data_IF_878529036967
#
_entry.id   IF_878529036967
#
_cell.length_a   1.000
_cell.length_b   1.000
_cell.length_c   1.000
_cell.angle_alpha   90.00
_cell.angle_beta   90.00
_cell.angle_gamma   90.00
#
_symmetry.space_group_name_H-M   'P 1'
#
loop_
_entity.id
_entity.type
_entity.pdbx_description
1 polymer ?
#
# COMPACT_ATOMS: atom_id res chain seq x y z
N UNK A 1 -20.33 10.65 1.75
CA UNK A 1 -20.87 10.03 2.93
C UNK A 1 -21.10 8.28 3.05
N UNK A 2 -20.66 8.25 1.87
CA UNK A 2 -21.43 6.50 1.84
C UNK A 2 -19.83 5.56 1.63
N UNK A 3 -20.02 4.31 2.79
CA UNK A 3 -19.01 3.51 2.48
C UNK A 3 -19.49 2.17 1.89
N UNK A 4 -18.54 1.27 1.70
CA UNK A 4 -19.44 0.31 1.15
C UNK A 4 -19.23 -0.87 2.74
N UNK A 5 -20.19 -1.65 2.99
CA UNK A 5 -19.82 -2.44 4.31
C UNK A 5 -19.59 -4.00 3.90
N UNK A 6 -20.76 -4.23 2.73
CA UNK A 6 -20.70 -5.80 2.29
C UNK A 6 -20.67 -5.53 0.67
N UNK A 7 -19.99 -7.25 0.63
CA UNK A 7 -20.01 -7.40 -0.90
C UNK A 7 -20.72 -8.93 -1.39
N UNK A 8 -21.18 -9.44 -2.13
CA UNK A 8 -21.57 -11.17 -2.17
C UNK A 8 -21.91 -10.99 -3.49
N UNK A 9 -22.21 -12.74 -3.92
CA UNK A 9 -22.47 -13.48 -4.76
C UNK A 9 -22.07 -14.74 -5.17
N UNK A 10 -22.56 -15.18 -5.93
CA UNK A 10 -22.40 -16.67 -6.17
C UNK A 10 -20.55 -17.03 -6.29
N UNK A 11 -20.45 -17.49 -7.52
CA UNK A 11 -18.85 -17.17 -7.61
C UNK A 11 -18.59 -15.80 -8.40
N UNK A 12 -19.53 -15.07 -8.32
CA UNK A 12 -19.02 -13.31 -9.08
C UNK A 12 -19.74 -12.84 -8.13
N UNK A 13 -19.39 -11.09 -7.92
CA UNK A 13 -20.13 -10.23 -7.48
C UNK A 13 -21.03 -9.92 -7.79
N UNK A 14 -22.30 -9.74 -7.49
CA UNK A 14 -23.66 -9.77 -8.06
C UNK A 14 -24.26 -8.52 -7.24
N UNK A 15 -23.84 -8.12 -5.95
CA UNK A 15 -24.58 -7.34 -5.05
C UNK A 15 -23.96 -6.49 -4.39
N UNK A 16 -23.82 -5.08 -4.16
CA UNK A 16 -23.20 -4.57 -3.01
C UNK A 16 -23.83 -3.82 -2.14
N UNK A 17 -23.71 -3.86 -0.62
CA UNK A 17 -24.24 -3.04 0.41
C UNK A 17 -23.52 -2.08 0.68
N UNK A 18 -24.21 -0.74 0.49
CA UNK A 18 -23.32 0.62 0.90
C UNK A 18 -24.37 1.08 2.01
N UNK A 19 -23.37 2.24 2.92
CA UNK A 19 -23.84 2.63 4.43
C UNK A 19 -23.79 3.73 4.22
N UNK A 20 -24.66 5.07 4.17
CA UNK A 20 -24.52 6.67 4.36
C UNK A 20 -24.45 6.58 6.00
N UNK A 21 -23.08 7.27 6.04
CA UNK A 21 -22.80 7.31 7.56
C UNK A 21 -22.69 8.15 8.29
N UNK A 22 -23.47 9.19 7.36
CA UNK A 22 -24.48 10.46 8.28
C UNK A 22 -26.05 10.16 8.93
N UNK A 23 -26.73 8.99 7.74
CA UNK A 23 -28.06 8.54 8.10
C UNK A 23 -27.89 7.20 9.05
N UNK A 24 -27.26 6.43 8.56
CA UNK A 24 -27.46 4.75 8.67
C UNK A 24 -28.09 4.23 8.28
N UNK A 25 -29.00 4.44 6.70
CA UNK A 25 -29.45 4.32 6.04
C UNK A 25 -28.24 3.41 4.52
N UNK A 26 -28.47 2.10 4.72
CA UNK A 26 -28.04 0.80 4.44
C UNK A 26 -28.77 0.33 2.76
N UNK A 27 -28.04 0.69 1.36
CA UNK A 27 -28.76 0.28 0.34
C UNK A 27 -28.07 -0.72 0.03
N UNK A 28 -29.24 -1.84 -0.72
CA UNK A 28 -28.25 -2.76 -1.96
C UNK A 28 -27.87 -2.40 -3.66
N UNK A 29 -27.27 -2.50 -3.93
CA UNK A 29 -26.88 -2.26 -5.11
C UNK A 29 -26.52 -3.54 -5.77
N UNK A 30 -27.69 -4.32 -7.04
CA UNK A 30 -27.55 -5.24 -7.61
C UNK A 30 -26.86 -4.84 -8.81
N UNK A 31 -26.17 -5.89 -9.11
CA UNK A 31 -25.58 -6.35 -10.71
C UNK A 31 -27.48 -5.86 -11.97
N UNK A 32 -26.78 -5.60 -12.87
CA UNK A 32 -28.23 -4.93 -13.87
C UNK A 32 -28.37 -6.68 -14.36
N UNK A 33 -29.36 -7.07 -14.94
CA UNK A 33 -29.76 -8.05 -15.40
C UNK A 33 -29.34 -8.88 -16.77
N UNK A 34 -28.86 -8.00 -17.37
CA UNK A 34 -27.95 -8.25 -18.73
C UNK A 34 -26.92 -8.76 -18.35
N UNK A 35 -25.85 -7.83 -17.31
CA UNK A 35 -24.45 -8.55 -17.17
C UNK A 35 -24.30 -9.48 -16.06
N UNK A 36 -25.52 -9.40 -14.99
CA UNK A 36 -25.84 -10.12 -14.02
C UNK A 36 -24.18 -10.59 -12.72
N UNK A 37 -23.23 -9.20 -13.62
CA UNK A 37 -22.02 -8.88 -12.59
C UNK A 37 -21.55 -7.69 -12.37
N UNK A 38 -20.60 -7.20 -11.48
CA UNK A 38 -20.30 -5.78 -11.66
C UNK A 38 -18.78 -6.13 -10.65
N UNK A 39 -18.06 -5.38 -11.25
CA UNK A 39 -16.33 -5.35 -10.34
C UNK A 39 -16.39 -3.81 -9.56
N UNK A 40 -15.60 -4.29 -8.16
CA UNK A 40 -15.61 -3.06 -7.33
C UNK A 40 -14.02 -2.75 -7.30
N UNK A 41 -13.68 -1.76 -7.07
CA UNK A 41 -12.56 -1.20 -7.39
C UNK A 41 -12.32 -0.34 -6.37
N UNK A 42 -11.38 -0.54 -5.38
CA UNK A 42 -11.39 0.08 -3.95
C UNK A 42 -9.50 0.62 -4.47
N UNK A 43 -10.22 2.43 -3.74
CA UNK A 43 -8.84 2.97 -4.10
C UNK A 43 -8.85 4.26 -2.92
N UNK A 44 -8.93 3.78 -1.84
CA UNK A 44 -9.13 4.62 -0.44
C UNK A 44 -7.80 4.54 -0.07
N UNK A 45 -6.85 4.55 -0.72
CA UNK A 45 -5.49 4.76 0.00
C UNK A 45 -4.80 3.74 -0.04
N UNK A 46 -3.40 3.78 0.63
CA UNK A 46 -2.64 2.90 0.70
C UNK A 46 -2.18 2.41 2.13
N UNK A 47 -1.53 1.39 2.53
CA UNK A 47 -0.89 0.98 4.23
C UNK A 47 0.11 0.37 3.61
N UNK A 48 1.18 0.55 4.10
CA UNK A 48 2.61 0.01 3.79
C UNK A 48 2.48 -1.34 4.68
N UNK A 49 3.05 -2.47 4.02
CA UNK A 49 2.97 -3.73 4.42
C UNK A 49 4.23 -3.74 5.46
N UNK A 50 4.54 -3.28 6.56
CA UNK A 50 5.25 -2.39 7.55
C UNK A 50 5.41 -3.28 8.49
N UNK A 51 4.55 -3.87 9.30
CA UNK A 51 4.05 -4.31 10.09
C UNK A 51 5.20 -5.37 11.12
N UNK A 52 5.37 -6.11 10.13
CA UNK A 52 6.72 -7.31 10.70
C UNK A 52 7.91 -6.31 11.10
N UNK A 53 8.43 -5.12 10.80
CA UNK A 53 9.41 -4.30 11.31
C UNK A 53 9.10 -3.55 12.42
N UNK A 54 7.55 -3.13 12.67
CA UNK A 54 7.08 -2.33 13.43
C UNK A 54 8.25 -2.40 14.92
N UNK A 55 8.81 -1.38 15.50
CA UNK A 55 9.91 -1.10 16.33
C UNK A 55 11.22 -1.61 16.52
N UNK A 56 11.66 -1.80 15.29
CA UNK A 56 12.78 -2.45 14.97
C UNK A 56 13.33 -1.36 13.62
N UNK A 57 13.00 -1.32 12.88
CA UNK A 57 12.95 0.08 11.95
C UNK A 57 12.39 1.48 11.80
N UNK A 58 13.07 2.29 12.08
CA UNK A 58 12.52 3.61 11.90
C UNK A 58 10.76 4.15 10.95
N UNK A 59 10.15 4.33 11.25
CA UNK A 59 8.83 4.93 10.50
C UNK A 59 8.00 5.77 11.42
N UNK A 60 7.10 6.45 10.39
CA UNK A 60 6.21 7.54 10.35
C UNK A 60 5.26 7.19 11.15
N UNK A 61 4.38 8.09 11.64
CA UNK A 61 2.98 7.69 12.05
C UNK A 61 2.11 6.76 11.31
N UNK A 62 2.45 6.94 9.93
CA UNK A 62 1.40 5.98 9.19
C UNK A 62 1.73 4.65 8.67
N UNK A 63 3.37 4.52 9.45
CA UNK A 63 3.68 3.22 9.11
C UNK A 63 5.48 3.03 7.75
N UNK A 64 4.91 3.95 7.16
CA UNK A 64 6.31 4.15 6.23
C UNK A 64 7.76 4.16 6.88
N UNK A 65 8.54 3.68 6.32
CA UNK A 65 10.20 3.31 6.65
C UNK A 65 10.63 4.02 6.01
N UNK A 66 11.66 5.38 7.16
CA UNK A 66 12.19 6.45 7.37
C UNK A 66 13.38 6.07 6.38
N UNK A 67 14.14 6.91 5.53
CA UNK A 67 15.39 6.37 5.00
C UNK A 67 15.81 7.92 4.30
N UNK A 68 16.96 7.72 3.99
CA UNK A 68 18.20 8.79 3.43
C UNK A 68 17.85 9.12 2.02
N UNK A 69 18.55 9.64 1.30
CA UNK A 69 18.13 9.62 -0.31
C UNK A 69 18.87 8.67 -0.95
N UNK A 70 19.73 7.69 0.12
CA UNK A 70 20.56 6.82 -0.27
C UNK A 70 20.13 5.73 0.14
N UNK A 71 18.70 5.43 0.38
CA UNK A 71 17.80 4.20 1.07
C UNK A 71 18.12 3.71 2.03
N UNK A 72 19.15 4.91 2.92
CA UNK A 72 19.29 3.85 4.52
C UNK A 72 18.57 3.94 5.47
N UNK A 73 18.04 2.56 6.15
CA UNK A 73 16.92 2.89 7.11
C UNK A 73 18.66 2.95 8.64
N UNK A 74 17.51 3.33 9.88
CA UNK A 74 18.59 3.52 11.01
C UNK A 74 19.30 1.86 11.39
N UNK A 75 19.09 1.13 10.85
CA UNK A 75 19.96 0.16 11.36
C UNK A 75 20.98 -0.37 9.55
N UNK A 76 22.11 -0.10 10.31
CA UNK A 76 23.74 -0.19 9.56
C UNK A 76 23.41 -1.80 8.54
N UNK A 77 23.55 -1.84 7.30
CA UNK A 77 23.56 -1.98 5.81
C UNK A 77 21.83 -2.80 5.92
N UNK A 78 21.09 -2.41 6.48
CA UNK A 78 19.55 -3.08 6.26
C UNK A 78 18.84 -1.29 4.99
N UNK A 79 18.57 -1.51 4.05
CA UNK A 79 17.76 -0.57 2.74
C UNK A 79 16.33 -0.92 3.16
N UNK A 80 15.82 0.46 2.52
CA UNK A 80 14.06 0.33 2.09
C UNK A 80 14.17 0.97 0.78
N UNK A 81 13.54 0.80 -0.07
CA UNK A 81 12.90 0.75 -1.17
C UNK A 81 11.70 1.02 -1.67
N UNK A 82 11.34 1.62 -2.31
CA UNK A 82 9.68 1.32 -3.26
C UNK A 82 8.55 2.08 -2.10
N UNK A 83 7.61 1.93 -2.38
CA UNK A 83 6.26 1.98 -1.70
C UNK A 83 6.05 1.87 -0.15
N UNK A 84 6.86 1.26 0.41
CA UNK A 84 7.10 1.09 1.67
C UNK A 84 7.56 2.40 2.64
N UNK A 85 8.13 3.17 2.04
CA UNK A 85 9.79 4.26 2.61
C UNK A 85 8.47 5.55 2.52
N UNK A 86 9.15 6.57 3.30
CA UNK A 86 8.54 7.85 3.53
C UNK A 86 8.91 8.33 2.18
N UNK A 87 7.68 8.43 0.82
CA UNK A 87 8.12 9.84 -0.11
C UNK A 87 6.57 10.55 -0.51
N UNK A 88 6.96 11.20 -1.83
CA UNK A 88 5.76 11.95 -1.62
C UNK A 88 5.13 11.04 -3.16
N UNK A 89 5.80 10.03 -3.86
CA UNK A 89 5.24 10.04 -4.93
C UNK A 89 5.59 8.33 -5.12
N UNK A 90 4.59 7.31 -5.05
CA UNK A 90 4.46 5.75 -5.28
C UNK A 90 3.97 5.67 -6.32
N UNK A 91 4.65 5.22 -7.48
CA UNK A 91 4.35 4.70 -8.98
C UNK A 91 5.97 3.60 -9.18
N UNK A 92 5.17 3.07 -9.79
CA UNK A 92 6.74 1.52 -10.39
C UNK A 92 7.82 2.29 -10.77
N UNK A 93 7.90 3.44 -11.19
CA UNK A 93 8.99 3.81 -11.86
C UNK A 93 10.01 4.58 -10.73
N UNK A 94 9.16 5.36 -9.94
CA UNK A 94 9.84 5.72 -8.43
C UNK A 94 10.73 4.36 -7.35
N UNK A 95 9.65 3.62 -7.34
CA UNK A 95 10.48 1.51 -7.00
C UNK A 95 11.42 1.45 -7.46
N UNK A 96 11.39 1.23 -8.77
CA UNK A 96 12.45 0.71 -9.87
C UNK A 96 13.69 1.82 -9.35
N UNK A 97 13.38 3.33 -9.36
CA UNK A 97 14.83 4.05 -9.35
C UNK A 97 15.26 3.85 -8.11
N UNK A 98 14.69 3.63 -6.75
CA UNK A 98 15.12 3.69 -5.24
C UNK A 98 15.59 2.43 -4.94
N UNK A 99 15.05 1.04 -5.69
CA UNK A 99 15.63 0.07 -6.16
C UNK A 99 17.45 0.19 -6.47
N UNK A 100 17.44 0.46 -7.73
CA UNK A 100 18.55 1.22 -8.09
C UNK A 100 19.84 1.30 -7.56
N UNK A 101 19.30 3.16 -6.61
CA UNK A 101 19.72 3.41 -5.79
C UNK A 101 20.25 2.70 -4.60
N UNK A 102 19.27 1.50 -4.01
CA UNK A 102 19.93 0.89 -2.67
C UNK A 102 20.74 0.04 -3.02
N UNK A 103 20.73 -0.98 -4.53
CA UNK A 103 21.94 -1.68 -5.17
C UNK A 103 23.00 -1.34 -5.55
N UNK A 104 23.10 -0.01 -5.30
CA UNK A 104 24.73 0.72 -5.74
C UNK A 104 25.13 0.72 -4.27
N UNK A 105 24.28 1.28 -3.29
CA UNK A 105 24.63 1.39 -2.09
C UNK A 105 25.14 -0.24 -1.03
N UNK A 106 24.37 -0.70 -1.49
CA UNK A 106 24.74 -2.15 -0.81
C UNK A 106 26.19 -2.60 -2.06
N UNK A 107 26.69 -2.55 -2.88
CA UNK A 107 27.66 -3.17 -3.57
C UNK A 107 28.13 -1.91 -3.09
N UNK A 108 28.66 -0.70 -2.52
CA UNK A 108 29.74 0.41 -2.13
C UNK A 108 30.02 -0.24 -0.81
N UNK A 109 29.00 -0.26 0.00
CA UNK A 109 29.32 -1.17 1.55
C UNK A 109 30.33 -2.37 1.42
N UNK A 110 29.90 -3.39 0.41
CA UNK A 110 30.43 -4.34 0.63
C UNK A 110 32.13 -4.51 -0.07
N UNK A 111 31.99 -3.09 -0.83
CA UNK A 111 33.72 -2.72 -1.13
C UNK A 111 34.77 -2.38 0.13
N UNK A 112 33.83 -1.72 0.98
CA UNK A 112 35.01 -1.71 2.17
C UNK A 112 35.22 -2.81 3.17
N UNK A 113 34.61 -3.74 3.04
CA UNK A 113 35.11 -5.15 3.64
C UNK A 113 36.15 -5.71 2.67
N UNK A 114 36.12 -5.45 1.42
CA UNK A 114 37.53 -6.37 1.09
C UNK A 114 38.56 -5.63 0.67
#
# INVERSE_FOLDING_TARGET
DTVVEEVGGDDILQWMKVKNVKTGEITTVEADEEDGMFGVFGFIGTVPNTKPFEGIIDMDERGYIKTDDDMHTNIPNVYAAGDVRVKSLRQVVTAAADGAIAAVQVERSMSDYF
#
